data_IF_300474033948
#
_entry.id   IF_300474033948
#
_cell.length_a   1.000
_cell.length_b   1.000
_cell.length_c   1.000
_cell.angle_alpha   90.00
_cell.angle_beta   90.00
_cell.angle_gamma   90.00
#
_symmetry.space_group_name_H-M   'P 1'
#
loop_
_entity.id
_entity.type
_entity.pdbx_description
1 polymer ?
#
# COMPACT_ATOMS: atom_id res chain seq x y z
N UNK A 1 28.33 -19.07 -13.85
CA UNK A 1 27.03 -18.37 -14.31
C UNK A 1 26.93 -17.68 -12.53
N UNK A 2 26.29 -16.61 -12.44
CA UNK A 2 25.79 -16.04 -10.82
C UNK A 2 24.40 -16.96 -10.49
N UNK A 3 24.79 -17.21 -9.61
CA UNK A 3 23.59 -17.85 -8.29
C UNK A 3 22.29 -16.96 -8.12
N UNK A 4 21.22 -16.91 -8.56
CA UNK A 4 19.79 -16.40 -8.46
C UNK A 4 19.13 -16.16 -7.61
N UNK A 5 18.85 -14.88 -7.71
CA UNK A 5 18.40 -13.96 -6.50
C UNK A 5 16.76 -14.56 -6.05
N UNK A 6 16.82 -15.26 -4.92
CA UNK A 6 15.27 -15.76 -4.48
C UNK A 6 14.62 -13.97 -4.16
N UNK A 7 13.33 -14.47 -4.42
CA UNK A 7 12.05 -13.49 -3.93
C UNK A 7 11.56 -14.21 -3.40
N UNK A 8 10.96 -13.71 -2.18
CA UNK A 8 10.03 -14.15 -1.25
C UNK A 8 8.69 -14.20 -1.69
N UNK A 9 7.97 -14.97 -1.95
CA UNK A 9 6.71 -15.41 -2.18
C UNK A 9 5.75 -15.54 -1.39
N UNK A 10 5.66 -15.19 0.05
CA UNK A 10 4.62 -15.59 0.94
C UNK A 10 3.61 -14.78 0.84
N UNK A 11 3.70 -13.33 0.40
CA UNK A 11 2.44 -12.33 -0.08
C UNK A 11 1.65 -12.81 -0.96
N UNK A 12 1.87 -14.21 -1.83
CA UNK A 12 0.68 -15.11 -2.54
C UNK A 12 -0.40 -15.38 -1.61
N UNK A 13 0.20 -15.85 -0.15
CA UNK A 13 -0.78 -16.39 0.85
C UNK A 13 -1.43 -15.62 1.42
N UNK A 14 -1.58 -14.14 1.07
CA UNK A 14 -2.16 -13.23 1.90
C UNK A 14 -3.39 -12.06 1.01
N UNK A 15 -4.26 -12.00 1.87
CA UNK A 15 -5.64 -11.43 1.07
C UNK A 15 -4.33 -9.84 0.56
N UNK A 16 -4.85 -9.20 -0.59
CA UNK A 16 -4.56 -8.23 -1.38
C UNK A 16 -4.32 -7.07 -0.34
N UNK A 17 -3.58 -6.20 0.02
CA UNK A 17 -3.38 -5.10 0.62
C UNK A 17 -2.49 -3.72 -0.04
N UNK A 18 -2.19 -2.93 0.71
CA UNK A 18 -1.29 -2.27 -0.02
C UNK A 18 0.01 -2.56 -0.09
N UNK A 19 0.82 -3.49 1.10
CA UNK A 19 2.03 -4.26 1.25
C UNK A 19 1.97 -5.10 0.49
N UNK A 20 0.82 -6.34 -0.33
CA UNK A 20 0.56 -7.27 -1.16
C UNK A 20 0.57 -6.35 -2.47
N UNK A 21 0.13 -5.58 -2.46
CA UNK A 21 0.53 -5.03 -4.09
C UNK A 21 1.42 -4.46 -4.29
N UNK A 22 2.76 -3.60 -3.49
CA UNK A 22 3.61 -3.37 -3.69
C UNK A 22 4.66 -4.67 -4.03
N UNK A 23 4.85 -5.89 -3.69
CA UNK A 23 5.30 -6.79 -3.83
C UNK A 23 5.27 -7.45 -5.20
N UNK A 24 3.84 -7.72 -5.34
CA UNK A 24 3.27 -7.83 -6.69
C UNK A 24 3.81 -7.00 -7.46
N UNK A 25 3.33 -5.81 -7.78
CA UNK A 25 3.76 -5.02 -8.53
C UNK A 25 5.63 -4.63 -9.00
N UNK A 26 6.27 -4.58 -7.87
CA UNK A 26 7.52 -5.02 -8.04
C UNK A 26 8.41 -5.91 -8.37
N UNK A 27 7.44 -7.43 -8.38
CA UNK A 27 7.64 -8.46 -8.89
C UNK A 27 7.56 -8.37 -10.72
N UNK A 28 6.81 -8.02 -10.65
CA UNK A 28 5.97 -7.59 -12.36
C UNK A 28 6.86 -6.40 -12.57
N UNK A 29 7.34 -5.62 -12.04
CA UNK A 29 8.56 -4.28 -12.97
C UNK A 29 9.73 -5.26 -13.09
N UNK A 30 9.93 -5.87 -12.00
CA UNK A 30 11.42 -6.84 -12.44
C UNK A 30 11.72 -8.21 -13.23
N UNK A 31 10.30 -8.69 -13.36
CA UNK A 31 9.96 -9.49 -14.65
C UNK A 31 10.17 -9.03 -16.08
N UNK A 32 9.81 -7.67 -16.28
CA UNK A 32 10.34 -6.83 -17.34
C UNK A 32 11.69 -7.00 -17.79
N UNK A 33 12.84 -7.34 -16.99
CA UNK A 33 14.18 -6.63 -17.06
C UNK A 33 14.95 -7.80 -18.17
N UNK A 34 15.20 -7.02 -18.51
CA UNK A 34 15.93 -8.57 -20.31
C UNK A 34 16.21 -10.13 -19.37
N UNK A 35 17.29 -9.67 -18.17
CA UNK A 35 17.80 -10.74 -17.95
C UNK A 35 17.46 -11.30 -16.64
N UNK A 36 15.86 -11.20 -16.54
CA UNK A 36 15.04 -11.46 -15.23
C UNK A 36 15.24 -12.87 -14.69
N UNK A 37 14.93 -13.62 -15.96
CA UNK A 37 14.48 -14.97 -15.75
C UNK A 37 16.40 -15.69 -15.38
N UNK A 38 16.92 -15.07 -15.51
CA UNK A 38 18.58 -15.65 -15.08
C UNK A 38 18.50 -15.34 -13.86
N UNK A 39 18.44 -13.87 -13.88
CA UNK A 39 18.69 -13.56 -11.86
C UNK A 39 17.84 -13.40 -11.11
N UNK A 40 16.46 -13.75 -11.18
CA UNK A 40 15.48 -14.16 -10.26
C UNK A 40 14.91 -15.65 -10.21
N UNK A 41 14.71 -16.03 -9.28
CA UNK A 41 13.73 -17.08 -8.74
C UNK A 41 12.65 -16.57 -8.03
N UNK A 42 11.52 -16.81 -8.51
CA UNK A 42 10.36 -16.81 -7.15
C UNK A 42 9.95 -17.74 -6.40
N UNK A 43 9.88 -17.69 -5.14
CA UNK A 43 9.56 -18.93 -4.10
C UNK A 43 8.49 -18.52 -3.63
N UNK A 44 7.71 -19.77 -3.56
CA UNK A 44 6.28 -19.37 -2.90
C UNK A 44 6.15 -20.92 -1.91
N UNK A 45 5.01 -20.69 -1.03
CA UNK A 45 4.53 -21.85 -0.61
C UNK A 45 3.69 -22.75 -1.62
N UNK A 46 3.48 -23.82 -1.33
CA UNK A 46 2.84 -25.12 -2.05
C UNK A 46 1.39 -24.89 -2.42
N UNK A 47 0.57 -23.94 -1.62
CA UNK A 47 -0.91 -23.48 -1.62
C UNK A 47 -1.17 -22.17 -2.48
N UNK A 48 0.27 -21.63 -2.44
CA UNK A 48 -0.59 -20.08 -3.43
C UNK A 48 -0.84 -20.25 -4.51
N UNK A 49 -1.41 -19.16 -5.26
CA UNK A 49 -1.77 -19.17 -6.44
C UNK A 49 -0.42 -18.27 -6.95
N UNK A 50 0.70 -19.33 -8.00
CA UNK A 50 1.54 -18.18 -8.97
C UNK A 50 0.94 -16.83 -9.10
N UNK A 51 1.94 -15.67 -9.29
CA UNK A 51 1.53 -14.55 -9.94
C UNK A 51 1.85 -15.23 -11.70
N UNK A 52 1.42 -14.69 -12.58
CA UNK A 52 1.41 -14.15 -13.91
C UNK A 52 2.57 -13.72 -13.86
N UNK A 53 3.97 -14.32 -14.91
CA UNK A 53 5.46 -13.84 -15.11
C UNK A 53 5.73 -14.21 -16.16
N UNK A 54 6.11 -13.28 -17.26
CA UNK A 54 6.76 -13.49 -18.72
C UNK A 54 8.61 -14.76 -18.47
N UNK A 55 9.13 -14.40 -17.27
CA UNK A 55 10.51 -14.33 -17.56
C UNK A 55 11.16 -15.15 -16.18
N UNK A 56 10.37 -14.77 -14.80
CA UNK A 56 11.19 -14.90 -13.78
C UNK A 56 10.42 -16.22 -13.29
N UNK A 57 11.39 -17.45 -13.36
CA UNK A 57 10.39 -18.45 -12.76
C UNK A 57 10.13 -18.65 -10.98
N UNK A 58 8.90 -19.92 -11.46
CA UNK A 58 8.36 -19.83 -9.93
C UNK A 58 8.66 -21.03 -9.58
N UNK A 59 9.16 -21.28 -8.32
CA UNK A 59 9.48 -22.69 -7.61
C UNK A 59 8.64 -22.86 -6.70
N UNK A 60 7.95 -23.89 -5.89
CA UNK A 60 6.91 -24.07 -4.98
C UNK A 60 7.26 -24.68 -3.99
N UNK A 61 7.84 -24.38 -2.93
CA UNK A 61 8.44 -25.06 -1.56
C UNK A 61 7.58 -25.53 -0.42
N UNK A 62 7.44 -26.89 -0.30
CA UNK A 62 6.30 -27.63 1.02
C UNK A 62 6.69 -26.89 2.32
N UNK A 63 6.05 -27.12 3.08
CA UNK A 63 5.89 -26.85 4.80
C UNK A 63 4.68 -26.39 5.56
N UNK A 64 5.66 -25.90 6.83
CA UNK A 64 4.59 -24.92 7.49
C UNK A 64 4.04 -23.62 6.47
N UNK A 65 2.84 -23.23 7.51
CA UNK A 65 2.46 -21.99 6.84
C UNK A 65 2.69 -21.06 7.23
N UNK A 66 2.46 -19.74 6.98
CA UNK A 66 3.13 -18.17 7.33
C UNK A 66 4.29 -18.27 7.69
N UNK A 67 4.76 -17.33 9.05
CA UNK A 67 6.27 -17.11 9.06
C UNK A 67 6.88 -18.40 9.53
N UNK A 68 6.56 -19.37 9.75
CA UNK A 68 7.37 -20.62 10.17
C UNK A 68 7.95 -21.06 8.49
N UNK A 69 7.38 -21.19 7.48
CA UNK A 69 7.47 -21.26 6.28
C UNK A 69 8.79 -20.38 5.78
N UNK A 70 8.79 -19.01 6.19
CA UNK A 70 9.90 -18.11 5.74
C UNK A 70 11.44 -18.40 6.55
N UNK A 71 11.35 -19.06 8.02
CA UNK A 71 11.91 -19.30 9.02
C UNK A 71 12.58 -20.56 8.54
N UNK A 72 12.53 -21.47 8.10
CA UNK A 72 12.55 -22.76 8.08
C UNK A 72 12.62 -23.48 6.33
N UNK A 73 11.84 -23.09 5.39
CA UNK A 73 11.72 -23.53 3.82
C UNK A 73 12.34 -22.84 3.07
N UNK A 74 12.28 -21.45 3.35
CA UNK A 74 12.89 -20.32 2.54
C UNK A 74 14.25 -20.21 3.34
N UNK A 75 14.02 -20.01 4.37
CA UNK A 75 15.90 -19.73 5.24
C UNK A 75 16.96 -20.97 4.54
N UNK A 76 16.19 -22.21 4.43
CA UNK A 76 16.87 -23.50 4.10
C UNK A 76 17.50 -23.07 1.82
N UNK A 77 15.90 -22.71 1.80
CA UNK A 77 16.33 -22.38 -0.02
C UNK A 77 17.50 -21.66 -0.17
N UNK A 78 17.30 -20.63 0.81
CA UNK A 78 17.91 -19.10 0.50
C UNK A 78 19.69 -19.27 0.78
N UNK A 79 19.95 -20.76 1.88
CA UNK A 79 21.09 -20.36 1.99
C UNK A 79 22.48 -20.20 1.48
N UNK A 80 22.65 -20.38 0.51
CA UNK A 80 23.72 -19.33 -0.18
C UNK A 80 23.31 -18.71 -1.61
N UNK A 81 22.03 -18.07 -1.49
CA UNK A 81 21.66 -17.60 -2.32
C UNK A 81 21.25 -15.53 -1.75
N UNK A 82 21.50 -14.99 -2.52
CA UNK A 82 20.79 -13.57 -1.70
C UNK A 82 19.00 -13.61 -2.19
N UNK A 83 18.91 -13.17 -0.94
CA UNK A 83 16.89 -12.90 -0.65
C UNK A 83 16.53 -12.03 -0.96
N UNK A 84 15.38 -11.39 -1.71
CA UNK A 84 14.63 -10.40 -1.89
C UNK A 84 13.09 -10.74 -1.21
N UNK A 85 12.94 -9.80 -0.05
CA UNK A 85 11.63 -9.71 0.87
C UNK A 85 10.89 -8.14 0.64
N UNK A 86 10.03 -8.34 0.16
CA UNK A 86 8.63 -6.94 -0.18
C UNK A 86 7.70 -6.89 0.86
N UNK A 87 7.49 -7.43 1.67
CA UNK A 87 6.46 -7.52 2.65
C UNK A 87 6.86 -7.78 4.20
N UNK A 88 8.10 -6.69 4.22
CA UNK A 88 8.40 -6.23 5.96
C UNK A 88 8.97 -7.79 6.70
N UNK A 89 8.69 -8.90 5.96
CA UNK A 89 8.94 -10.24 6.74
C UNK A 89 10.04 -11.20 6.07
N UNK A 90 11.13 -11.66 6.94
CA UNK A 90 12.69 -12.74 5.71
C UNK A 90 13.05 -13.64 6.83
N UNK A 91 13.71 -14.63 6.72
CA UNK A 91 14.55 -15.20 7.26
C UNK A 91 15.36 -14.61 8.38
N UNK A 92 15.10 -14.52 9.80
CA UNK A 92 16.01 -13.71 10.49
C UNK A 92 17.41 -14.14 10.73
N UNK A 93 17.46 -15.53 10.44
CA UNK A 93 18.89 -15.86 10.35
C UNK A 93 19.82 -15.63 8.91
N UNK A 94 19.09 -15.01 7.83
CA UNK A 94 19.76 -14.64 6.83
C UNK A 94 20.33 -13.74 6.44
N UNK A 95 21.68 -13.07 6.09
CA UNK A 95 22.31 -12.05 6.25
C UNK A 95 22.84 -11.88 4.98
N UNK A 96 22.47 -12.41 3.72
CA UNK A 96 22.49 -12.13 2.17
C UNK A 96 21.08 -11.53 1.90
N UNK A 97 20.38 -10.52 2.47
CA UNK A 97 18.92 -10.47 1.94
C UNK A 97 18.68 -8.70 2.25
N UNK A 98 18.00 -8.20 1.34
CA UNK A 98 17.28 -6.99 1.44
C UNK A 98 15.79 -7.11 1.74
N UNK A 99 15.12 -6.70 3.10
CA UNK A 99 14.12 -6.30 3.37
C UNK A 99 13.16 -5.05 3.03
N UNK A 100 11.62 -4.90 2.31
CA UNK A 100 10.99 -3.87 2.64
C UNK A 100 9.99 -3.56 3.85
N UNK A 101 10.30 -2.48 4.77
CA UNK A 101 9.80 -2.07 5.94
C UNK A 101 8.70 -1.57 5.65
N UNK A 102 7.25 -1.35 5.40
CA UNK A 102 6.76 -0.16 4.58
C UNK A 102 6.60 0.49 5.83
N UNK A 103 6.77 1.16 6.84
CA UNK A 103 6.31 1.71 7.70
C UNK A 103 6.61 1.43 9.14
N UNK A 104 6.88 1.86 10.28
CA UNK A 104 7.29 1.92 11.51
C UNK A 104 5.87 2.14 12.33
N UNK A 105 4.61 1.52 12.61
CA UNK A 105 2.95 1.84 12.51
C UNK A 105 3.45 0.68 14.06
N UNK A 106 4.07 -0.42 13.64
CA UNK A 106 3.83 -1.69 15.45
C UNK A 106 5.18 -0.67 16.47
N UNK A 107 5.71 0.26 15.88
CA UNK A 107 6.72 1.06 17.02
C UNK A 107 5.60 2.58 17.66
N UNK A 108 5.21 2.77 16.41
CA UNK A 108 4.82 4.90 16.69
C UNK A 108 3.22 4.96 17.23
N UNK A 109 2.32 3.41 16.57
CA UNK A 109 0.90 3.28 16.86
C UNK A 109 0.64 2.09 17.00
N UNK A 110 1.47 1.11 18.97
CA UNK A 110 1.11 0.04 19.25
C UNK A 110 -0.37 0.03 19.53
N UNK A 111 -1.55 1.03 19.61
CA UNK A 111 -2.67 0.97 20.11
C UNK A 111 -3.74 0.39 18.82
N UNK A 112 -3.17 0.86 17.22
CA UNK A 112 -3.80 -0.05 16.35
C UNK A 112 -3.64 -1.37 16.23
N UNK A 113 -3.06 -2.30 17.17
CA UNK A 113 -2.23 -3.93 16.76
C UNK A 113 -2.50 -4.88 18.39
N UNK A 114 -2.75 -5.91 18.16
CA UNK A 114 -3.10 -6.90 18.96
C UNK A 114 -1.46 -6.70 19.85
N UNK A 115 -1.60 -6.61 20.87
CA UNK A 115 -0.04 -6.34 21.63
C UNK A 115 1.38 -7.52 21.56
N UNK A 116 0.64 -9.03 21.33
CA UNK A 116 1.38 -9.45 21.05
C UNK A 116 2.00 -9.65 19.22
N UNK A 117 0.79 -9.31 18.61
CA UNK A 117 1.50 -9.07 17.08
C UNK A 117 2.14 -7.70 17.32
N UNK A 118 2.27 -6.82 17.51
CA UNK A 118 2.91 -5.24 17.68
C UNK A 118 3.93 -5.81 18.40
N UNK A 119 4.55 -7.00 19.54
CA UNK A 119 5.64 -6.92 20.29
C UNK A 119 6.43 -8.20 18.91
N UNK A 120 5.78 -8.80 18.52
CA UNK A 120 6.54 -9.81 17.62
C UNK A 120 7.38 -9.17 16.23
N UNK A 121 6.42 -8.12 15.95
CA UNK A 121 6.95 -7.57 14.86
C UNK A 121 8.12 -7.22 15.05
N UNK A 122 7.98 -5.78 15.93
CA UNK A 122 9.56 -4.96 16.74
C UNK A 122 10.29 -6.00 17.16
N UNK A 123 10.20 -7.41 17.55
CA UNK A 123 11.40 -7.84 17.55
C UNK A 123 11.89 -8.30 16.35
N UNK A 124 11.37 -8.95 15.42
CA UNK A 124 11.36 -9.06 13.64
C UNK A 124 11.96 -7.89 13.37
N UNK A 125 11.54 -6.86 13.04
CA UNK A 125 12.01 -5.64 12.40
C UNK A 125 13.73 -5.81 13.23
N UNK A 126 13.73 -5.50 14.71
CA UNK A 126 14.94 -5.22 15.27
C UNK A 126 16.18 -6.50 14.59
N UNK A 127 15.74 -7.69 14.65
CA UNK A 127 16.65 -8.45 14.33
C UNK A 127 17.21 -8.81 12.59
N UNK A 128 15.81 -8.16 12.01
CA UNK A 128 16.16 -7.64 10.49
C UNK A 128 17.11 -6.21 10.12
N UNK A 129 17.01 -5.74 11.16
CA UNK A 129 18.00 -4.44 10.81
C UNK A 129 19.05 -4.79 11.49
N UNK A 130 19.44 -5.83 12.17
CA UNK A 130 21.31 -6.00 12.78
C UNK A 130 21.50 -6.73 11.25
N UNK A 131 21.16 -7.50 10.69
CA UNK A 131 21.38 -8.70 9.46
C UNK A 131 21.10 -8.31 7.86
N UNK A 132 19.68 -7.71 7.80
CA UNK A 132 19.18 -7.60 6.49
C UNK A 132 19.86 -6.40 6.10
N UNK A 133 19.76 -5.64 4.59
CA UNK A 133 20.13 -4.37 4.06
C UNK A 133 18.52 -4.11 4.51
N UNK A 134 17.96 -3.03 4.63
CA UNK A 134 16.82 -2.78 4.60
C UNK A 134 16.63 -1.96 3.57
N UNK A 135 15.19 -1.45 2.68
CA UNK A 135 14.62 -0.19 2.03
C UNK A 135 13.00 -0.21 2.10
N UNK A 136 12.40 0.68 2.26
CA UNK A 136 10.88 1.22 2.36
C UNK A 136 10.53 2.16 1.87
N UNK A 137 9.28 2.45 1.26
CA UNK A 137 8.46 3.18 0.46
C UNK A 137 8.44 4.54 0.71
N UNK A 138 8.95 5.78 1.67
CA UNK A 138 8.77 6.78 1.74
C UNK A 138 10.03 7.59 2.41
N UNK A 139 10.09 8.61 2.27
CA UNK A 139 11.25 9.35 3.25
C UNK A 139 10.91 9.96 4.50
N UNK A 140 9.44 9.19 4.87
CA UNK A 140 8.65 9.88 6.12
C UNK A 140 9.32 8.26 6.81
N UNK A 141 8.50 7.56 6.26
CA UNK A 141 8.99 5.78 6.23
C UNK A 141 10.54 5.32 7.14
N UNK A 142 11.40 5.81 5.73
CA UNK A 142 12.69 5.68 6.76
C UNK A 142 12.98 6.72 7.83
N UNK A 143 12.96 7.55 7.43
CA UNK A 143 13.06 8.19 8.86
C UNK A 143 12.71 8.01 10.40
N UNK A 144 11.42 7.83 10.31
CA UNK A 144 10.56 6.56 10.94
C UNK A 144 10.91 5.35 11.41
N UNK A 145 11.54 4.91 10.70
CA UNK A 145 12.56 3.53 10.94
C UNK A 145 13.79 3.73 11.40
N UNK A 146 14.18 4.13 10.40
CA UNK A 146 16.02 4.57 11.45
C UNK A 146 15.91 5.25 12.65
N UNK A 147 14.69 6.20 13.19
CA UNK A 147 14.37 6.38 14.50
C UNK A 147 14.81 5.04 15.55
N UNK A 148 13.73 4.36 15.43
CA UNK A 148 13.08 3.23 16.12
C UNK A 148 14.23 2.10 15.57
N UNK A 149 14.64 1.81 15.21
CA UNK A 149 15.87 1.00 14.74
C UNK A 149 16.71 1.38 15.33
N UNK A 150 17.36 2.33 15.49
CA UNK A 150 18.58 2.83 16.44
C UNK A 150 19.61 2.83 14.92
N UNK A 151 19.39 3.52 13.25
CA UNK A 151 20.26 3.25 12.07
C UNK A 151 20.58 4.92 11.64
N UNK A 152 21.54 5.12 11.00
CA UNK A 152 21.47 6.31 10.21
C UNK A 152 20.22 6.30 9.19
N UNK A 153 19.84 7.59 8.64
CA UNK A 153 18.74 7.13 7.45
C UNK A 153 19.11 7.00 6.25
N UNK A 154 20.21 7.13 5.81
CA UNK A 154 20.80 6.44 4.44
C UNK A 154 21.28 5.11 4.55
N UNK A 155 21.10 4.59 5.72
CA UNK A 155 21.01 2.81 5.98
C UNK A 155 20.08 2.31 4.98
N UNK A 156 19.18 2.83 4.62
CA UNK A 156 17.81 2.31 4.81
C UNK A 156 17.37 2.85 3.25
N UNK A 157 17.16 2.40 2.14
CA UNK A 157 16.96 2.86 0.94
C UNK A 157 15.08 3.53 0.40
N UNK A 158 14.89 4.03 -0.40
CA UNK A 158 13.53 4.71 -0.18
C UNK A 158 13.54 3.90 -1.76
N UNK A 159 12.58 3.21 -1.79
CA UNK A 159 11.71 2.28 -3.30
C UNK A 159 10.43 2.57 -2.93
N UNK A 160 9.78 4.08 -3.74
CA UNK A 160 8.44 3.91 -3.36
C UNK A 160 7.59 3.03 -3.94
N UNK A 161 5.76 3.26 -3.46
CA UNK A 161 4.92 3.19 -4.06
C UNK A 161 4.57 3.61 -5.39
N UNK A 162 3.96 3.39 -6.15
CA UNK A 162 3.41 4.14 -7.48
C UNK A 162 1.58 3.03 -7.46
N UNK A 163 1.38 4.05 -8.67
CA UNK A 163 -0.24 3.56 -9.02
C UNK A 163 -0.50 3.25 -10.57
N UNK A 164 0.83 3.00 -11.56
CA UNK A 164 1.10 2.54 -12.71
C UNK A 164 -0.22 1.57 -13.16
N UNK A 165 -0.41 0.81 -12.21
CA UNK A 165 -0.66 -0.34 -12.09
C UNK A 165 -2.34 -0.22 -12.95
N UNK A 166 -3.00 1.09 -11.97
CA UNK A 166 -4.17 1.40 -12.53
C UNK A 166 -4.51 2.32 -13.92
N UNK A 167 -2.83 2.85 -14.08
CA UNK A 167 -2.92 4.21 -15.14
C UNK A 167 -4.05 3.56 -16.58
N UNK A 168 -3.88 2.41 -16.78
CA UNK A 168 -4.85 1.90 -18.32
C UNK A 168 -5.68 0.89 -18.60
N UNK A 169 -5.75 0.58 -17.09
CA UNK A 169 -7.02 0.04 -16.97
C UNK A 169 -8.43 0.14 -17.10
N UNK A 170 -9.39 -0.50 -18.06
CA UNK A 170 -10.52 0.02 -18.55
C UNK A 170 -11.35 -0.56 -17.43
N UNK A 171 -12.23 1.03 -16.95
CA UNK A 171 -13.27 0.86 -15.78
C UNK A 171 -14.17 0.15 -15.66
N UNK A 172 -14.49 -0.95 -15.12
CA UNK A 172 -16.12 -1.46 -15.06
C UNK A 172 -16.74 -0.77 -14.20
N UNK A 173 -17.67 -0.27 -15.12
CA UNK A 173 -18.98 0.64 -14.74
C UNK A 173 -20.41 0.14 -14.19
N UNK A 174 -20.17 -1.29 -14.04
CA UNK A 174 -21.48 -1.80 -13.75
C UNK A 174 -21.56 -1.79 -12.61
N UNK A 175 -20.09 -1.41 -11.78
CA UNK A 175 -20.50 -1.51 -10.13
C UNK A 175 -20.75 -0.03 -9.98
N UNK A 176 -21.52 0.70 -10.35
CA UNK A 176 -21.77 2.08 -10.37
C UNK A 176 -23.70 1.53 -10.24
N UNK A 177 -24.22 0.73 -11.00
CA UNK A 177 -25.09 0.47 -11.25
C UNK A 177 -25.54 -0.55 -10.01
N UNK A 178 -24.59 -1.66 -9.57
CA UNK A 178 -24.27 -2.49 -8.37
C UNK A 178 -24.80 -1.93 -6.82
N UNK A 179 -23.79 -0.64 -6.71
CA UNK A 179 -23.79 0.02 -5.51
C UNK A 179 -24.78 1.03 -5.49
N UNK A 180 -25.85 1.77 -6.77
CA UNK A 180 -27.06 2.17 -6.67
C UNK A 180 -26.28 3.97 -7.15
N UNK A 181 -25.27 3.79 -7.58
CA UNK A 181 -24.41 5.29 -8.11
C UNK A 181 -24.51 5.74 -8.87
N UNK A 182 -25.52 5.22 -10.15
CA UNK A 182 -25.78 5.44 -11.27
C UNK A 182 -26.04 7.24 -11.52
N UNK A 183 -25.68 8.55 -11.61
CA UNK A 183 -26.22 9.29 -11.30
C UNK A 183 -26.10 10.62 -10.44
N UNK A 184 -25.58 9.82 -9.19
CA UNK A 184 -25.43 10.29 -7.96
C UNK A 184 -23.77 10.76 -8.06
N UNK A 185 -24.18 12.02 -6.75
CA UNK A 185 -22.91 12.32 -6.46
C UNK A 185 -22.15 11.83 -5.09
N UNK A 186 -21.32 11.49 -4.91
CA UNK A 186 -20.45 10.80 -4.14
C UNK A 186 -18.92 11.13 -3.55
N UNK A 187 -18.46 10.57 -3.04
CA UNK A 187 -17.20 10.49 -2.29
C UNK A 187 -16.45 9.43 -2.00
N UNK A 188 -15.14 9.09 -2.77
CA UNK A 188 -15.04 7.19 -2.16
C UNK A 188 -13.95 7.29 -1.67
N UNK A 189 -13.79 6.32 -0.41
CA UNK A 189 -12.56 5.90 0.49
C UNK A 189 -12.35 5.03 0.66
N UNK A 190 -10.92 4.57 -0.16
CA UNK A 190 -10.16 2.98 -0.55
C UNK A 190 -8.99 2.49 0.41
N UNK A 191 -9.51 1.65 0.98
CA UNK A 191 -8.26 1.15 2.09
C UNK A 191 -9.33 0.27 2.93
N UNK A 192 -8.49 -0.57 4.07
CA UNK A 192 -9.04 -1.89 5.23
C UNK A 192 -9.70 -0.61 5.83
N UNK A 193 -10.79 -1.60 6.56
CA UNK A 193 -11.46 -1.72 7.66
C UNK A 193 -10.78 -1.18 8.99
N UNK A 194 -9.86 -0.51 9.10
CA UNK A 194 -8.73 -0.52 10.10
C UNK A 194 -8.85 0.75 11.02
N UNK A 195 -8.38 1.41 11.82
CA UNK A 195 -8.78 2.60 13.04
C UNK A 195 -7.92 3.53 12.37
N UNK A 196 -6.91 2.69 11.75
CA UNK A 196 -5.56 4.12 11.30
C UNK A 196 -6.12 4.90 9.90
N UNK A 197 -6.85 4.10 9.24
CA UNK A 197 -7.69 5.25 8.43
C UNK A 197 -8.90 6.11 8.74
N UNK A 198 -9.06 5.53 10.29
CA UNK A 198 -10.41 7.40 10.50
C UNK A 198 -11.74 7.78 9.80
N UNK A 199 -12.14 5.95 9.25
CA UNK A 199 -12.91 6.41 8.41
C UNK A 199 -14.84 7.18 8.86
N UNK A 200 -14.38 7.17 10.35
CA UNK A 200 -15.80 7.83 11.29
C UNK A 200 -15.72 9.31 11.35
N UNK A 201 -14.27 9.99 10.73
CA UNK A 201 -14.27 11.30 10.20
C UNK A 201 -15.19 11.59 8.92
N UNK A 202 -14.62 10.87 7.92
CA UNK A 202 -15.27 11.25 6.65
C UNK A 202 -17.04 10.82 6.78
N UNK A 203 -17.34 9.93 7.72
CA UNK A 203 -18.84 9.81 8.42
C UNK A 203 -19.71 10.47 9.30
N UNK A 204 -18.90 11.36 9.97
CA UNK A 204 -19.16 12.55 10.35
C UNK A 204 -19.59 14.18 9.44
N UNK A 205 -18.22 14.41 8.87
CA UNK A 205 -18.49 14.90 7.65
C UNK A 205 -19.31 14.82 6.90
N UNK A 206 -19.74 14.05 6.50
CA UNK A 206 -21.19 13.74 5.55
C UNK A 206 -22.04 13.79 5.93
N UNK A 207 -22.41 14.23 7.38
CA UNK A 207 -23.42 14.66 8.31
C UNK A 207 -23.90 16.03 7.95
N UNK A 208 -22.83 16.80 7.76
CA UNK A 208 -22.57 18.23 7.42
C UNK A 208 -22.66 18.88 6.47
N UNK A 209 -23.19 19.89 5.60
CA UNK A 209 -24.69 19.75 6.48
C UNK A 209 -25.82 18.61 5.42
N UNK A 210 -26.83 18.75 5.56
CA UNK A 210 -27.23 16.82 5.17
C UNK A 210 -27.60 17.21 3.82
N UNK A 211 -26.79 16.55 2.99
CA UNK A 211 -27.43 16.39 1.29
C UNK A 211 -27.93 15.04 1.35
N UNK A 212 -28.84 14.49 0.89
CA UNK A 212 -29.43 13.49 1.28
C UNK A 212 -29.33 12.93 -0.30
N UNK A 213 -28.77 13.19 -1.37
CA UNK A 213 -28.04 12.58 -2.66
C UNK A 213 -26.76 12.28 -2.33
N UNK A 214 -26.02 13.08 -1.79
CA UNK A 214 -24.52 12.69 -1.67
C UNK A 214 -24.25 11.19 -1.04
N UNK A 215 -23.06 10.56 -1.49
CA UNK A 215 -22.95 8.87 -0.82
C UNK A 215 -21.04 9.08 -0.30
N UNK A 216 -21.34 8.74 0.74
CA UNK A 216 -20.06 8.25 0.93
C UNK A 216 -19.69 6.49 0.57
N UNK A 217 -18.56 6.27 -0.24
CA UNK A 217 -18.39 5.18 -0.65
C UNK A 217 -17.34 4.31 -0.21
N UNK A 218 -17.28 3.34 0.64
CA UNK A 218 -15.95 2.69 1.38
C UNK A 218 -15.90 0.94 0.79
N UNK A 219 -14.53 1.19 -0.08
CA UNK A 219 -14.07 0.32 -0.93
C UNK A 219 -12.86 -0.19 0.23
N UNK A 220 -12.96 -1.95 0.76
CA UNK A 220 -11.91 -2.54 1.73
C UNK A 220 -12.91 -3.51 2.26
N UNK A 221 -12.08 -4.02 2.90
CA UNK A 221 -12.51 -5.48 4.02
C UNK A 221 -11.64 -5.45 6.01
N UNK A 222 -12.49 -5.85 6.59
CA UNK A 222 -11.91 -5.61 7.83
C UNK A 222 -10.83 -6.54 7.60
N UNK A 223 -9.26 -6.49 8.38
CA UNK A 223 -7.97 -6.94 8.33
C UNK A 223 -8.12 -7.94 9.82
N UNK A 224 -8.14 -9.41 9.80
CA UNK A 224 -7.96 -9.96 11.07
C UNK A 224 -6.16 -9.55 11.60
N UNK A 225 -6.28 -9.28 12.97
CA UNK A 225 -5.37 -8.88 13.40
C UNK A 225 -4.93 -7.76 14.05
N UNK A 226 -5.58 -6.90 13.36
CA UNK A 226 -6.17 -5.44 13.75
C UNK A 226 -7.01 -4.99 14.28
N UNK A 227 -6.94 -3.80 15.61
CA UNK A 227 -8.10 -3.91 16.16
C UNK A 227 -9.39 -3.56 15.29
N UNK A 228 -10.12 -3.96 15.69
CA UNK A 228 -11.80 -3.27 14.35
C UNK A 228 -11.69 -1.80 15.05
N UNK A 229 -11.99 -1.12 13.18
CA UNK A 229 -12.08 0.33 13.62
C UNK A 229 -13.56 0.82 14.18
N UNK A 230 -13.68 1.96 14.88
CA UNK A 230 -14.93 2.30 15.54
C UNK A 230 -16.02 2.58 14.73
N UNK A 231 -17.22 1.71 15.38
CA UNK A 231 -18.31 1.65 14.81
C UNK A 231 -18.52 2.52 13.84
N UNK A 232 -18.26 3.01 12.69
CA UNK A 232 -19.37 3.98 11.98
C UNK A 232 -20.68 3.97 12.38
N UNK A 233 -21.22 5.66 11.91
CA UNK A 233 -22.54 5.50 11.95
C UNK A 233 -23.65 4.93 11.21
N UNK A 234 -24.69 4.90 11.29
CA UNK A 234 -25.54 4.10 10.56
C UNK A 234 -26.63 5.04 9.73
N UNK A 235 -25.75 4.92 8.73
CA UNK A 235 -26.08 6.36 8.03
C UNK A 235 -26.14 5.30 6.52
N UNK A 236 -27.88 5.58 5.79
CA UNK A 236 -28.40 5.38 4.69
C UNK A 236 -27.06 5.81 3.52
N UNK A 237 -26.39 6.72 3.86
CA UNK A 237 -25.64 7.24 2.66
C UNK A 237 -24.59 6.76 2.42
N UNK A 238 -24.30 5.88 3.74
CA UNK A 238 -22.57 5.36 3.52
C UNK A 238 -22.70 4.30 3.25
N UNK A 239 -22.16 3.61 1.41
CA UNK A 239 -21.99 2.42 1.01
C UNK A 239 -20.89 2.04 1.42
N UNK A 240 -21.39 0.81 1.86
CA UNK A 240 -20.18 -0.48 2.11
C UNK A 240 -19.55 -1.49 1.03
N UNK A 241 -18.69 -0.76 0.02
CA UNK A 241 -18.55 -1.99 -1.24
C UNK A 241 -18.06 -2.75 -1.03
N UNK A 242 -16.96 -2.96 0.24
CA UNK A 242 -16.78 -4.71 0.30
C UNK A 242 -15.05 -4.24 -0.81
N UNK A 243 -14.34 -5.79 -0.79
CA UNK A 243 -13.22 -5.60 -2.02
C UNK A 243 -13.67 -5.57 -2.77
N UNK A 244 -13.49 -4.83 -3.80
CA UNK A 244 -13.04 -4.39 -4.98
C UNK A 244 -11.96 -5.34 -5.71
N UNK A 245 -12.30 -5.27 -7.38
CA UNK A 245 -11.12 -5.21 -9.00
C UNK A 245 -11.04 -4.23 -9.10
N UNK A 246 -9.47 -4.09 -9.72
CA UNK A 246 -8.96 -2.69 -10.11
C UNK A 246 -9.57 -2.29 -10.81
N UNK A 247 -9.99 -2.67 -12.27
CA UNK A 247 -11.33 -2.21 -13.30
C UNK A 247 -12.78 -1.48 -12.00
N UNK A 248 -13.28 -2.31 -11.36
CA UNK A 248 -14.17 -1.56 -10.16
C UNK A 248 -13.96 -0.44 -9.83
N UNK A 249 -12.76 -0.29 -8.87
CA UNK A 249 -11.71 0.56 -8.17
C UNK A 249 -11.40 2.27 -9.40
N UNK A 250 -11.43 1.61 -10.29
CA UNK A 250 -10.88 2.94 -11.26
C UNK A 250 -11.89 3.07 -11.93
N UNK A 251 -13.36 2.33 -12.11
CA UNK A 251 -14.83 3.22 -11.87
C UNK A 251 -14.93 3.34 -10.86
N UNK A 252 -14.99 3.41 -9.95
CA UNK A 252 -15.24 4.25 -8.56
C UNK A 252 -14.47 5.79 -8.88
N UNK A 253 -13.37 5.78 -8.86
CA UNK A 253 -12.74 6.67 -8.81
C UNK A 253 -12.85 7.81 -9.81
N UNK A 254 -12.81 7.45 -11.20
CA UNK A 254 -13.50 8.15 -12.56
C UNK A 254 -14.81 8.93 -11.86
N UNK A 255 -15.89 8.27 -11.41
CA UNK A 255 -17.26 8.85 -11.36
C UNK A 255 -17.41 9.38 -9.59
N UNK A 256 -15.95 9.47 -8.87
CA UNK A 256 -16.11 10.35 -8.00
C UNK A 256 -15.89 11.97 -7.74
N UNK A 257 -16.69 12.38 -6.89
CA UNK A 257 -16.18 13.70 -6.87
C UNK A 257 -15.16 13.97 -6.24
N UNK A 258 -14.30 12.76 -5.84
CA UNK A 258 -13.43 12.75 -5.04
C UNK A 258 -12.82 11.64 -3.96
N UNK A 259 -11.59 11.13 -3.90
CA UNK A 259 -11.07 10.46 -3.02
C UNK A 259 -11.14 10.90 -1.24
N UNK A 260 -11.77 10.70 -0.69
CA UNK A 260 -11.05 11.03 1.23
C UNK A 260 -10.45 9.85 1.26
N UNK A 261 -9.20 10.24 1.96
CA UNK A 261 -8.27 9.49 2.61
C UNK A 261 -7.58 10.11 4.03
N UNK A 262 -8.59 9.90 4.96
CA UNK A 262 -8.87 10.19 6.25
C UNK A 262 -7.64 9.97 7.61
N UNK A 263 -6.42 8.92 6.68
CA UNK A 263 -5.69 8.72 7.71
C UNK A 263 -5.12 9.04 8.94
N UNK A 264 -4.94 8.73 9.92
CA UNK A 264 -4.29 9.29 11.03
C UNK A 264 -2.66 8.74 11.21
N UNK A 265 -2.68 7.30 10.08
CA UNK A 265 -0.68 7.13 10.21
C UNK A 265 -0.94 6.35 8.90
N UNK A 266 0.11 6.49 8.12
CA UNK A 266 0.24 5.66 6.66
C UNK A 266 2.40 6.06 6.78
N UNK A 267 2.80 4.23 6.37
CA UNK A 267 3.85 4.70 5.62
C UNK A 267 4.08 4.99 4.17
N UNK A 268 3.16 5.19 3.34
CA UNK A 268 2.81 6.01 1.73
C UNK A 268 1.76 6.45 1.73
N UNK A 269 1.00 5.62 1.51
CA UNK A 269 -0.53 5.77 1.19
C UNK A 269 -0.83 5.92 -0.38
N UNK A 270 -0.74 4.58 -1.23
CA UNK A 270 -1.49 4.30 -2.18
C UNK A 270 -2.48 4.97 -2.97
N UNK A 271 -3.63 4.72 -2.28
CA UNK A 271 -4.82 5.07 -2.59
C UNK A 271 -5.13 6.69 -3.75
N UNK A 272 -4.80 7.95 -2.58
CA UNK A 272 -4.54 8.78 -3.41
C UNK A 272 -3.33 9.07 -4.30
N UNK A 273 -2.19 8.09 -4.98
CA UNK A 273 -1.88 8.22 -5.63
C UNK A 273 -3.02 7.43 -7.27
N UNK A 274 -3.56 6.42 -7.09
CA UNK A 274 -4.56 5.84 -7.27
C UNK A 274 -5.73 6.67 -8.34
N UNK A 275 -6.00 7.70 -7.30
CA UNK A 275 -6.97 8.60 -7.30
C UNK A 275 -6.34 9.71 -8.69
N UNK A 276 -4.99 10.25 -8.43
CA UNK A 276 -4.81 10.82 -9.19
C UNK A 276 -4.52 11.01 -10.36
N UNK A 277 -3.89 9.32 -10.63
CA UNK A 277 -4.28 8.76 -11.91
C UNK A 277 -5.35 8.80 -12.89
N UNK A 278 -6.40 8.03 -12.04
CA UNK A 278 -7.87 7.97 -12.60
C UNK A 278 -8.25 9.53 -12.56
N UNK A 279 -7.88 10.72 -12.40
CA UNK A 279 -8.33 11.83 -12.38
C UNK A 279 -9.83 11.86 -11.43
N UNK A 280 -9.05 11.26 -10.59
CA UNK A 280 -9.76 11.91 -9.14
C UNK A 280 -9.39 12.92 -8.11
N UNK A 281 -9.57 14.23 -7.91
CA UNK A 281 -9.47 15.04 -6.98
C UNK A 281 -9.44 14.11 -5.82
N UNK A 282 -8.31 14.30 -4.93
CA UNK A 282 -7.88 14.20 -3.46
C UNK A 282 -8.12 15.02 -2.29
N UNK A 283 -8.53 14.69 -1.16
CA UNK A 283 -8.99 15.08 0.25
C UNK A 283 -8.12 14.18 1.23
N UNK A 284 -7.15 14.51 1.46
CA UNK A 284 -6.26 13.82 2.72
C UNK A 284 -5.78 14.69 3.57
N UNK A 285 -5.73 13.61 4.92
CA UNK A 285 -5.47 14.16 6.41
C UNK A 285 -3.72 14.70 6.36
N UNK A 286 -3.71 15.71 6.59
CA UNK A 286 -2.66 16.60 6.62
C UNK A 286 -1.51 15.33 7.88
N UNK A 287 -0.96 14.61 7.49
CA UNK A 287 0.02 14.27 7.77
C UNK A 287 1.46 13.91 7.12
N UNK A 288 2.40 13.64 7.67
CA UNK A 288 4.08 13.78 6.78
C UNK A 288 3.80 12.77 5.71
N UNK A 289 3.22 11.61 6.03
CA UNK A 289 3.29 10.43 4.74
C UNK A 289 1.95 11.52 3.51
N UNK A 290 1.24 11.56 3.75
CA UNK A 290 0.54 12.41 2.70
C UNK A 290 1.14 13.58 2.48
N UNK A 291 1.37 14.47 3.00
CA UNK A 291 2.39 15.36 2.37
C UNK A 291 3.72 15.13 1.09
N UNK A 292 4.11 14.33 1.63
CA UNK A 292 5.23 13.42 1.27
C UNK A 292 4.58 13.33 -0.12
N UNK A 293 3.27 12.67 -0.11
CA UNK A 293 3.04 11.39 -1.31
C UNK A 293 2.34 12.61 -2.45
N UNK A 294 1.31 13.42 -1.97
CA UNK A 294 0.55 14.28 -2.86
C UNK A 294 0.94 15.96 -2.76
N UNK A 295 1.88 16.01 -1.84
CA UNK A 295 2.60 17.48 -2.01
C UNK A 295 1.33 18.49 -2.47
N UNK A 296 1.08 19.40 -3.31
CA UNK A 296 0.22 20.48 -3.51
C UNK A 296 -0.93 19.43 -4.55
N UNK A 297 -1.29 18.46 -4.67
CA UNK A 297 -2.03 18.02 -5.19
C UNK A 297 -3.26 17.46 -4.76
N UNK A 298 -3.28 17.86 -3.42
CA UNK A 298 -4.28 17.55 -2.16
C UNK A 298 -5.04 18.49 -1.90
N UNK A 299 -6.48 18.42 -1.50
CA UNK A 299 -6.51 19.58 -0.16
C UNK A 299 -6.76 18.77 1.10
N UNK A 300 -6.04 19.46 1.81
CA UNK A 300 -5.59 18.99 3.00
C UNK A 300 -6.51 19.81 4.42
N UNK A 301 -6.83 18.60 5.48
CA UNK A 301 -7.58 19.00 6.61
C UNK A 301 -6.92 18.41 7.86
N UNK A 302 -7.49 18.75 8.87
CA UNK A 302 -6.54 17.99 9.99
C UNK A 302 -7.71 16.95 10.70
N UNK A 303 -6.17 15.85 10.69
CA UNK A 303 -6.51 14.32 10.64
C UNK A 303 -8.34 14.32 11.55
N UNK A 304 -8.75 14.96 12.96
CA UNK A 304 -9.58 15.25 13.57
C UNK A 304 -10.68 15.74 13.31
N UNK A 305 -10.79 16.77 12.31
CA UNK A 305 -11.68 17.95 11.92
C UNK A 305 -12.31 17.66 10.85
N UNK A 306 -13.50 16.83 10.99
CA UNK A 306 -14.93 16.65 10.45
C UNK A 306 -15.28 17.79 9.55
N UNK A 307 -15.24 18.71 10.44
CA UNK A 307 -16.02 20.36 9.78
C UNK A 307 -15.16 20.88 8.60
N UNK A 308 -13.71 20.99 9.11
CA UNK A 308 -12.54 21.32 7.50
C UNK A 308 -12.60 20.28 6.43
N UNK A 309 -13.09 18.70 6.79
CA UNK A 309 -13.51 17.92 6.03
C UNK A 309 -14.68 18.40 5.00
N UNK A 310 -15.71 18.48 5.95
CA UNK A 310 -16.80 18.98 4.61
C UNK A 310 -16.32 20.11 4.11
N UNK A 311 -15.85 20.84 4.66
CA UNK A 311 -15.88 22.37 3.61
C UNK A 311 -14.74 21.67 2.33
N UNK A 312 -14.12 20.85 3.12
CA UNK A 312 -13.15 20.46 1.56
C UNK A 312 -14.09 19.46 0.59
N UNK A 313 -14.77 18.81 0.96
CA UNK A 313 -15.94 18.15 0.17
C UNK A 313 -16.80 18.82 -0.59
N UNK A 314 -17.86 20.06 0.17
CA UNK A 314 -17.87 20.95 -0.12
C UNK A 314 -17.30 21.57 -1.42
N UNK A 315 -15.88 22.22 -0.96
CA UNK A 315 -15.20 22.80 -2.54
C UNK A 315 -15.57 22.05 -3.36
N UNK A 316 -14.98 20.51 -3.32
CA UNK A 316 -14.52 19.56 -4.78
C UNK A 316 -16.42 19.69 -5.58
N UNK A 317 -17.42 19.70 -4.30
CA UNK A 317 -18.82 19.61 -5.40
C UNK A 317 -19.03 20.95 -5.93
N UNK A 318 -18.58 22.06 -5.97
CA UNK A 318 -19.06 23.34 -6.32
C UNK A 318 -18.41 23.63 -7.71
N UNK A 319 -17.86 22.26 -8.98
CA UNK A 319 -17.57 22.58 -9.65
C UNK A 319 -16.25 21.92 -10.34
N UNK A 320 -15.62 21.97 -11.54
CA UNK A 320 -14.70 20.89 -12.33
C UNK A 320 -13.87 21.65 -11.16
N UNK A 321 -12.11 21.03 -11.02
CA UNK A 321 -10.69 21.01 -10.79
C UNK A 321 -9.69 20.99 -11.61
N UNK A 322 -9.95 21.43 -13.33
CA UNK A 322 -9.05 21.22 -14.13
C UNK A 322 -7.27 21.37 -13.49
N UNK A 323 -7.46 22.26 -12.91
CA UNK A 323 -5.53 22.65 -12.53
C UNK A 323 -5.41 21.90 -11.15
N UNK A 324 -6.46 21.24 -10.84
CA UNK A 324 -5.92 20.46 -9.37
C UNK A 324 -6.06 19.22 -9.94
N UNK A 325 -6.75 18.45 -11.15
CA UNK A 325 -6.27 17.39 -11.39
C UNK A 325 -5.05 17.11 -12.25
N UNK A 326 -4.72 18.28 -13.42
CA UNK A 326 -3.30 18.42 -13.73
C UNK A 326 -1.96 18.28 -13.32
N UNK A 327 -2.25 18.93 -11.97
CA UNK A 327 -1.46 18.47 -10.91
C UNK A 327 -1.20 17.43 -10.02
N UNK A 328 -2.19 16.40 -9.92
CA UNK A 328 -2.26 15.41 -9.14
C UNK A 328 -1.56 14.42 -10.19
N UNK A 329 -1.90 14.31 -11.77
CA UNK A 329 -1.33 13.56 -12.84
C UNK A 329 0.40 13.47 -12.51
N UNK A 330 0.45 15.42 -12.75
CA UNK A 330 2.12 15.32 -13.34
C UNK A 330 2.34 14.60 -10.98
N UNK A 331 2.10 14.55 -10.52
CA UNK A 331 2.36 14.40 -9.36
C UNK A 331 2.25 12.80 -8.99
N UNK A 332 1.50 12.00 -9.54
CA UNK A 332 1.60 10.86 -9.94
C UNK A 332 2.72 9.98 -10.66
N UNK A 333 2.31 10.94 -11.93
CA UNK A 333 4.05 10.67 -12.46
C UNK A 333 5.05 10.73 -11.70
N UNK A 334 5.58 11.36 -10.93
CA UNK A 334 6.68 11.52 -10.43
C UNK A 334 6.75 9.65 -9.12
N UNK A 335 5.69 8.95 -9.19
CA UNK A 335 6.59 7.75 -9.14
C UNK A 335 6.11 6.39 -9.72
N UNK A 336 7.05 5.52 -10.05
CA UNK A 336 6.68 4.28 -10.80
C UNK A 336 7.39 2.99 -10.13
N UNK A 337 6.88 2.17 -10.45
CA UNK A 337 7.16 0.56 -10.01
C UNK A 337 8.40 0.27 -10.74
N UNK A 338 8.48 0.55 -12.37
CA UNK A 338 9.88 0.07 -12.66
C UNK A 338 10.63 0.88 -12.34
N UNK A 339 11.00 2.40 -11.99
CA UNK A 339 12.00 2.89 -10.70
C UNK A 339 12.15 2.76 -9.49
N UNK A 340 11.14 1.83 -8.81
CA UNK A 340 11.35 1.46 -7.75
C UNK A 340 12.01 -0.01 -8.11
N UNK A 341 11.78 -0.45 -8.84
CA UNK A 341 12.48 -1.93 -9.03
C UNK A 341 13.60 -1.90 -9.23
N UNK A 342 13.77 -0.82 -9.96
CA UNK A 342 15.76 -0.54 -10.60
C UNK A 342 16.41 -0.22 -9.85
N UNK A 343 16.06 0.81 -8.49
CA UNK A 343 16.62 0.52 -6.85
C UNK A 343 16.75 -0.19 -6.23
N UNK A 344 15.73 -1.37 -6.11
CA UNK A 344 15.80 -2.62 -5.29
C UNK A 344 17.02 -3.78 -6.45
N UNK A 345 16.81 -3.43 -7.53
CA UNK A 345 17.98 -4.27 -8.43
C UNK A 345 19.58 -3.77 -7.94
N UNK A 346 19.25 -3.12 -8.04
CA UNK A 346 21.15 -2.35 -8.31
C UNK A 346 21.16 -2.01 -6.26
N UNK A 347 20.30 -2.07 -5.30
CA UNK A 347 21.04 -2.41 -4.33
C UNK A 347 21.22 -3.96 -3.97
N UNK A 348 20.97 -5.02 -5.27
CA UNK A 348 21.05 -6.27 -4.47
C UNK A 348 22.11 -6.61 -5.22
N UNK A 349 22.76 -5.76 -6.03
CA UNK A 349 23.96 -5.83 -6.66
C UNK A 349 25.05 -5.48 -5.94
N UNK A 350 25.45 -3.83 -4.95
CA UNK A 350 26.11 -3.00 -4.39
C UNK A 350 26.09 -3.95 -3.26
N UNK A 351 25.29 -4.97 -2.35
CA UNK A 351 25.40 -5.05 -1.41
C UNK A 351 26.21 -6.67 -0.79
N UNK A 352 26.84 -7.05 -1.69
CA UNK A 352 27.16 -8.29 -1.61
C UNK A 352 28.61 -8.63 -2.64
N UNK A 353 29.16 -7.51 -3.16
CA UNK A 353 30.16 -7.13 -4.55
C UNK A 353 31.18 -7.43 -3.25
#
# INVERSE_FOLDING_TARGET
MTEPILINGRFLTQPLSGVQRYAREIVRALDRLPHAGLRYRLMIPSGADALPLDRIPTSRLSGPGGHMWEQVRLADAARNHRLLSLCGAGPVGHSRQLVVIHDAAVFRRPDLFKPRYALAHRILDRRLARRARLATVSRFSQGELAAVLNLAPDAIAVAPNSADHLRDIPPDTDILRALNLAGRRYFVAVGNLTPNKNLAVAARALARPPDPDLRLVLVGAHLTGVTRASLMPDDPRIVMAGRRTDPEVAALLRGAAGLVFPSLYEGFGIPPLEAMVQGCPVIASDIPATREVCADAALYFGPTDDAALADRMRTLLNGPHPARLETGRRRADAYSWSRSAAVLDALLDSAWS
#
